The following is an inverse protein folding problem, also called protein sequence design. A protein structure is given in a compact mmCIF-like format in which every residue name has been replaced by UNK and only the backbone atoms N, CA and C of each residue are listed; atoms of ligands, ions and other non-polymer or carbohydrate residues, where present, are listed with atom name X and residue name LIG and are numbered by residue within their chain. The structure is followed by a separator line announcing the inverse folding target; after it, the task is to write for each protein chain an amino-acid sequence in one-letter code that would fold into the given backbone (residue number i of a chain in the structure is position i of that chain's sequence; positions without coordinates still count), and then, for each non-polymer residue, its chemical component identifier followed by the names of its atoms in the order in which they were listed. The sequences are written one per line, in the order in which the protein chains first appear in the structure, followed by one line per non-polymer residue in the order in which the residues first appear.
data_IF_776999388909
#
_entry.id   IF_776999388909
#
_cell.length_a   1.000
_cell.length_b   1.000
_cell.length_c   1.000
_cell.angle_alpha   90.00
_cell.angle_beta   90.00
_cell.angle_gamma   90.00
#
_symmetry.space_group_name_H-M   'P 1'
#
loop_
_entity.id
_entity.type
_entity.pdbx_description
1 polymer ?
#
# COMPACT_ATOMS: atom_id res chain seq x y z
N UNK A 1 14.74 -11.78 12.15
CA UNK A 1 14.30 -10.45 12.98
C UNK A 1 13.20 -10.09 12.79
N UNK A 2 12.71 -9.66 14.02
CA UNK A 2 10.68 -9.53 13.84
C UNK A 2 10.59 -8.08 13.94
N UNK A 3 9.59 -7.60 13.04
CA UNK A 3 9.48 -6.34 12.77
C UNK A 3 8.08 -5.73 14.03
N UNK A 4 8.15 -5.24 14.78
CA UNK A 4 7.24 -4.23 15.67
C UNK A 4 6.70 -3.19 15.58
N UNK A 5 8.15 -2.28 15.36
CA UNK A 5 8.09 -0.73 15.37
C UNK A 5 8.41 -0.38 13.80
N UNK A 6 7.15 0.04 12.75
CA UNK A 6 7.25 0.84 11.96
C UNK A 6 6.69 1.98 11.65
N UNK A 7 7.86 3.05 10.90
CA UNK A 7 7.45 4.33 10.57
C UNK A 7 7.03 4.60 9.10
N UNK A 8 6.09 5.05 8.69
CA UNK A 8 5.43 5.43 7.39
C UNK A 8 6.23 7.01 7.25
N UNK A 9 6.92 7.03 6.65
CA UNK A 9 7.79 8.63 5.92
C UNK A 9 6.95 9.20 4.96
N UNK A 10 5.67 9.49 5.54
CA UNK A 10 4.98 10.32 4.26
C UNK A 10 3.51 9.73 4.26
N UNK A 11 2.91 11.27 4.96
CA UNK A 11 1.04 10.60 5.47
C UNK A 11 0.18 10.76 4.59
N UNK A 12 0.61 10.49 3.02
CA UNK A 12 -0.34 10.95 2.09
C UNK A 12 -1.78 9.70 1.89
N UNK A 13 -2.18 9.84 0.83
CA UNK A 13 -3.67 8.77 0.83
C UNK A 13 -3.18 7.78 1.45
N UNK A 14 -2.24 6.90 0.29
CA UNK A 14 -1.76 5.53 0.59
C UNK A 14 -0.99 5.46 1.80
N UNK A 15 0.29 6.35 2.32
CA UNK A 15 1.10 5.87 3.46
C UNK A 15 0.35 6.17 4.44
N UNK A 16 -1.01 6.76 4.40
CA UNK A 16 -2.19 6.72 5.90
C UNK A 16 -3.14 5.37 5.97
N UNK A 17 -3.20 5.19 4.99
CA UNK A 17 -3.76 3.71 4.74
C UNK A 17 -2.52 2.67 5.19
N UNK A 18 -1.64 2.73 4.64
CA UNK A 18 -0.22 1.75 5.02
C UNK A 18 -0.46 1.87 6.84
N UNK A 19 0.00 3.17 7.42
CA UNK A 19 -0.22 2.88 9.05
C UNK A 19 -0.96 2.43 9.27
N UNK A 20 -2.39 2.81 8.93
CA UNK A 20 -3.60 2.98 10.01
C UNK A 20 -3.66 1.19 9.77
N UNK A 21 -3.59 0.36 8.60
CA UNK A 21 -4.03 -1.01 8.67
C UNK A 21 -2.67 -1.67 9.42
N UNK A 22 -1.44 -0.83 9.16
CA UNK A 22 -0.03 -1.80 10.41
C UNK A 22 -0.66 -1.80 12.04
N UNK A 23 -1.05 -0.26 11.91
CA UNK A 23 -1.42 -0.26 13.80
C UNK A 23 -2.46 -1.00 13.71
N UNK A 24 -3.79 -1.25 13.08
CA UNK A 24 -4.82 -2.09 12.93
C UNK A 24 -4.72 -3.52 13.59
N UNK A 25 -3.25 -4.29 12.58
CA UNK A 25 -2.51 -5.25 13.03
C UNK A 25 -1.84 -5.53 14.66
N UNK A 26 -2.01 -4.48 15.05
CA UNK A 26 -1.24 -4.59 16.51
C UNK A 26 0.61 -4.07 16.35
N UNK A 27 1.00 -3.35 14.97
CA UNK A 27 2.16 -2.91 14.93
C UNK A 27 1.95 -0.97 15.82
N UNK A 28 3.48 -1.19 16.27
CA UNK A 28 3.58 0.01 17.11
C UNK A 28 4.39 1.27 15.97
N UNK A 29 3.33 2.28 15.41
CA UNK A 29 3.24 2.86 14.22
C UNK A 29 3.45 4.48 14.57
N UNK A 30 4.46 5.12 14.03
CA UNK A 30 4.54 6.63 13.57
C UNK A 30 4.48 7.18 12.32
N UNK A 31 3.79 7.76 11.83
CA UNK A 31 3.77 8.70 10.59
C UNK A 31 4.81 10.08 10.77
N UNK A 32 5.85 10.04 9.79
CA UNK A 32 6.72 11.04 9.47
C UNK A 32 5.37 11.81 9.00
N UNK A 33 5.30 13.08 9.34
CA UNK A 33 4.87 14.40 8.54
C UNK A 33 5.75 15.36 8.20
N UNK A 34 5.88 16.27 7.26
CA UNK A 34 7.02 17.56 7.17
C UNK A 34 6.70 18.96 7.73
N UNK A 35 5.29 18.98 8.01
CA UNK A 35 4.96 19.98 8.68
C UNK A 35 3.93 19.78 9.89
N UNK A 36 3.36 21.02 10.68
CA UNK A 36 2.25 20.59 11.36
C UNK A 36 0.89 20.78 10.55
N UNK A 37 1.11 21.52 9.27
CA UNK A 37 0.01 21.77 8.66
C UNK A 37 -0.06 19.94 7.85
N UNK A 38 0.43 19.20 7.50
CA UNK A 38 1.12 18.27 7.07
C UNK A 38 0.32 16.88 8.16
N UNK A 39 0.46 17.15 9.47
CA UNK A 39 0.32 16.39 10.26
C UNK A 39 -1.08 16.81 10.52
N UNK A 40 -1.87 17.82 10.82
CA UNK A 40 -3.23 18.22 10.86
C UNK A 40 -4.05 17.23 9.44
N UNK A 41 -3.67 17.47 8.24
CA UNK A 41 -3.95 16.70 7.08
C UNK A 41 -4.49 14.78 6.98
N UNK A 42 -2.99 14.32 8.11
CA UNK A 42 -2.97 13.09 8.26
C UNK A 42 -4.14 12.65 9.02
N UNK A 43 -4.34 13.20 10.62
CA UNK A 43 -5.24 13.40 11.32
C UNK A 43 -6.48 13.17 10.61
N UNK A 44 -6.58 14.15 9.57
CA UNK A 44 -8.21 13.99 8.50
C UNK A 44 -8.35 13.30 8.34
N UNK A 45 -7.06 12.49 7.52
CA UNK A 45 -6.88 11.23 6.65
C UNK A 45 -7.66 9.92 8.19
N UNK A 46 -6.97 9.66 9.32
CA UNK A 46 -7.12 8.84 10.50
C UNK A 46 -8.55 8.83 10.55
N UNK A 47 -8.97 9.96 10.99
CA UNK A 47 -10.42 10.51 11.18
C UNK A 47 -11.44 9.44 10.29
N UNK A 48 -11.45 9.91 9.11
CA UNK A 48 -11.80 9.43 7.32
C UNK A 48 -11.90 7.80 7.64
N UNK A 49 -10.05 7.37 7.81
CA UNK A 49 -10.10 5.40 7.79
C UNK A 49 -10.46 4.92 8.96
N UNK A 50 -10.50 5.62 10.39
CA UNK A 50 -11.38 4.88 11.39
C UNK A 50 -12.75 4.63 11.48
N UNK A 51 -13.27 5.71 10.33
CA UNK A 51 -15.09 5.66 10.32
C UNK A 51 -14.99 4.48 8.88
N UNK A 52 -14.51 4.75 7.88
CA UNK A 52 -13.99 3.51 7.11
C UNK A 52 -14.38 1.60 7.63
N UNK A 53 -12.79 1.38 8.15
CA UNK A 53 -12.92 0.34 9.00
C UNK A 53 -13.51 0.03 9.99
N UNK A 54 -14.85 1.08 10.47
CA UNK A 54 -16.02 0.78 11.53
C UNK A 54 -17.28 0.41 9.90
N UNK A 55 -16.94 0.67 9.36
CA UNK A 55 -17.93 0.69 8.11
C UNK A 55 -17.86 -0.52 7.71
N UNK A 56 -16.26 -1.16 7.48
CA UNK A 56 -16.26 -2.33 6.77
C UNK A 56 -16.42 -3.52 7.64
N UNK A 57 -16.22 -3.14 8.78
CA UNK A 57 -15.79 -4.37 10.37
C UNK A 57 -17.67 -4.85 10.15
N UNK A 58 -18.71 -3.49 10.36
CA UNK A 58 -19.95 -3.92 10.34
C UNK A 58 -20.46 -4.56 8.97
N UNK A 59 -19.87 -4.19 7.79
CA UNK A 59 -20.31 -4.94 6.99
C UNK A 59 -19.97 -6.91 6.98
N UNK A 60 -18.93 -6.91 7.34
CA UNK A 60 -18.38 -8.36 7.87
C UNK A 60 -19.36 -9.39 8.49
N UNK A 61 -20.56 -8.72 9.49
CA UNK A 61 -21.46 -9.33 10.06
C UNK A 61 -22.33 -9.94 9.32
N UNK A 62 -22.29 -9.74 8.03
CA UNK A 62 -23.70 -10.26 6.64
C UNK A 62 -22.50 -11.38 6.06
N UNK A 63 -21.64 -11.66 6.30
CA UNK A 63 -20.76 -12.56 5.70
C UNK A 63 -19.86 -13.56 6.87
N UNK A 64 -19.77 -13.36 7.82
CA UNK A 64 -19.25 -14.61 8.86
C UNK A 64 -20.43 -15.62 9.00
N UNK A 65 -19.61 -17.18 9.11
CA UNK A 65 -19.90 -18.14 9.24
C UNK A 65 -20.15 -18.80 8.02
N UNK A 66 -19.72 -18.02 6.76
CA UNK A 66 -19.99 -18.02 5.43
C UNK A 66 -18.75 -18.33 4.80
N UNK A 67 -18.54 -18.48 3.25
CA UNK A 67 -16.65 -18.66 2.91
C UNK A 67 -17.16 -17.43 2.05
N UNK A 68 -18.00 -16.54 1.91
CA UNK A 68 -18.00 -15.07 1.25
C UNK A 68 -16.83 -14.05 2.00
N UNK A 69 -16.02 -13.68 1.00
CA UNK A 69 -14.89 -13.30 1.48
C UNK A 69 -15.23 -11.23 0.68
N UNK A 70 -14.78 -10.71 2.18
CA UNK A 70 -14.99 -9.15 2.46
C UNK A 70 -13.93 -8.87 3.01
N UNK A 71 -13.01 -7.32 2.41
CA UNK A 71 -12.24 -6.66 2.80
C UNK A 71 -11.05 -7.99 3.98
N UNK A 72 -10.33 -9.03 2.86
CA UNK A 72 -9.29 -9.46 3.31
C UNK A 72 -8.43 -9.32 3.89
N UNK A 73 -7.95 -7.89 3.76
CA UNK A 73 -6.89 -7.41 4.54
C UNK A 73 -7.57 -7.23 6.33
N UNK A 74 -8.86 -7.26 6.50
CA UNK A 74 -9.33 -6.88 7.58
C UNK A 74 -9.13 -8.01 7.98
N UNK A 75 -10.12 -9.09 7.62
CA UNK A 75 -10.28 -10.35 8.26
C UNK A 75 -10.11 -11.31 7.29
N UNK A 76 -9.40 -12.30 6.83
CA UNK A 76 -9.59 -13.26 6.16
C UNK A 76 -10.22 -14.54 5.99
N UNK A 77 -9.97 -14.83 7.13
CA UNK A 77 -11.20 -16.25 7.42
C UNK A 77 -12.54 -15.92 7.76
N UNK A 78 -13.68 -15.68 7.21
CA UNK A 78 -14.80 -15.32 7.87
C UNK A 78 -15.45 -16.53 8.29
N UNK A 79 -15.67 -17.76 7.80
CA UNK A 79 -16.12 -18.82 7.68
C UNK A 79 -15.56 -19.09 9.34
N UNK A 80 -14.76 -19.08 9.84
CA UNK A 80 -14.78 -19.60 11.33
C UNK A 80 -14.29 -18.16 11.93
N UNK A 81 -15.18 -17.17 11.68
CA UNK A 81 -15.53 -16.00 12.47
C UNK A 81 -16.28 -16.10 13.20
N UNK A 82 -16.45 -15.21 14.20
CA UNK A 82 -17.88 -15.42 15.26
C UNK A 82 -18.57 -13.58 15.47
N UNK A 83 -19.25 -13.69 16.12
CA UNK A 83 -19.74 -12.03 16.73
C UNK A 83 -18.44 -11.63 17.60
N UNK A 84 -17.99 -12.50 18.47
CA UNK A 84 -16.73 -12.09 19.09
C UNK A 84 -15.54 -11.84 17.97
N UNK A 85 -15.50 -12.11 17.34
CA UNK A 85 -14.48 -11.69 16.14
C UNK A 85 -14.86 -10.54 15.87
N UNK A 86 -16.10 -9.96 15.71
CA UNK A 86 -16.73 -8.72 15.36
C UNK A 86 -15.77 -7.53 16.14
N UNK A 87 -16.72 -8.36 17.45
CA UNK A 87 -16.46 -7.17 18.50
C UNK A 87 -14.39 -7.02 18.70
N UNK A 88 -13.83 -8.05 18.88
CA UNK A 88 -12.32 -7.82 18.72
C UNK A 88 -11.73 -6.72 17.53
N UNK A 89 -12.42 -6.92 16.38
CA UNK A 89 -12.12 -5.80 15.59
C UNK A 89 -12.35 -4.63 15.24
N UNK A 90 -13.60 -4.21 16.06
CA UNK A 90 -13.89 -3.20 16.84
C UNK A 90 -13.11 -2.41 17.72
N UNK A 91 -12.47 -3.39 19.03
CA UNK A 91 -11.62 -3.07 19.41
C UNK A 91 -10.00 -2.39 19.04
N UNK A 92 -10.09 -3.24 17.94
CA UNK A 92 -8.52 -2.86 17.02
C UNK A 92 -8.67 -2.11 16.34
N UNK A 93 -9.49 -1.72 16.08
CA UNK A 93 -10.15 -0.02 14.78
C UNK A 93 -9.72 0.93 16.23
N UNK A 94 -10.27 0.77 17.23
CA UNK A 94 -10.01 1.84 18.35
C UNK A 94 -8.66 2.15 19.00
N UNK A 95 -8.13 0.87 19.23
CA UNK A 95 -7.10 1.14 19.38
C UNK A 95 -6.02 1.71 18.28
N UNK A 96 -5.90 1.06 17.05
CA UNK A 96 -5.43 1.74 15.66
C UNK A 96 -5.22 3.28 16.24
N UNK A 97 -6.68 3.41 16.25
CA UNK A 97 -6.41 5.36 15.96
C UNK A 97 -5.84 6.16 17.02
N UNK A 98 -6.05 5.57 18.35
CA UNK A 98 -5.94 5.87 19.24
C UNK A 98 -4.08 5.97 20.01
N UNK A 99 -3.68 4.75 18.76
CA UNK A 99 -2.03 4.37 19.17
C UNK A 99 -1.30 4.55 18.23
N UNK A 100 -1.62 5.48 16.95
CA UNK A 100 -1.14 6.18 16.25
C UNK A 100 0.20 7.29 16.34
N UNK A 101 1.32 7.36 15.83
CA UNK A 101 2.09 8.58 16.49
C UNK A 101 1.91 9.45 14.89
N UNK A 102 2.12 10.77 15.04
CA UNK A 102 2.46 11.53 14.21
C UNK A 102 3.24 12.46 14.28
N UNK A 103 4.15 12.56 14.15
CA UNK A 103 5.98 13.30 14.38
C UNK A 103 6.16 13.99 13.58
N UNK A 104 6.78 15.42 13.48
CA UNK A 104 7.34 16.48 12.60
C UNK A 104 8.43 16.03 12.31
N UNK A 105 9.44 15.88 13.36
CA UNK A 105 10.77 15.88 13.35
C UNK A 105 11.33 14.07 13.16
N UNK A 106 11.62 14.18 11.54
CA UNK A 106 12.40 13.07 10.57
C UNK A 106 13.04 12.11 11.90
N UNK A 107 14.21 12.86 12.37
CA UNK A 107 14.54 11.87 13.68
C UNK A 107 13.85 11.16 14.51
N UNK A 108 13.30 11.97 15.86
CA UNK A 108 12.03 11.22 16.77
C UNK A 108 11.66 9.70 15.94
N UNK A 109 10.81 10.36 14.67
CA UNK A 109 9.56 9.40 14.15
C UNK A 109 10.71 8.05 13.49
N UNK A 110 11.97 7.95 13.12
CA UNK A 110 12.54 6.84 13.15
C UNK A 110 13.42 5.97 13.54
N UNK A 111 13.58 6.89 14.92
CA UNK A 111 13.88 6.11 16.28
C UNK A 111 13.58 5.14 16.38
N UNK A 112 14.85 4.30 16.65
CA UNK A 112 14.05 3.00 17.13
C UNK A 112 13.43 1.87 16.23
N UNK A 113 13.27 2.15 15.45
CA UNK A 113 12.51 1.28 14.24
C UNK A 113 12.78 0.56 13.90
N UNK A 114 12.37 -0.47 13.66
CA UNK A 114 12.95 -1.95 12.80
C UNK A 114 12.26 -1.91 11.65
N UNK A 115 11.77 -0.91 10.81
CA UNK A 115 11.06 -0.96 9.28
C UNK A 115 10.63 0.75 9.12
N UNK A 116 11.27 1.36 8.34
CA UNK A 116 10.53 2.44 7.66
C UNK A 116 10.14 2.29 6.03
N UNK A 117 8.72 2.66 6.06
CA UNK A 117 8.43 2.15 4.52
C UNK A 117 8.15 4.11 3.70
N UNK A 118 8.85 4.13 2.91
CA UNK A 118 8.57 5.69 2.38
C UNK A 118 7.77 5.67 1.63
N UNK A 119 6.55 7.05 1.73
CA UNK A 119 5.17 7.07 0.93
C UNK A 119 4.93 8.58 0.36
N UNK A 120 6.39 8.81 0.13
CA UNK A 120 6.44 9.96 -0.45
C UNK A 120 5.47 10.20 -2.13
N UNK A 121 5.75 11.69 -2.54
CA UNK A 121 5.05 11.85 -3.68
C UNK A 121 6.69 11.09 -4.46
N UNK A 122 5.79 11.12 -5.89
CA UNK A 122 6.68 10.13 -6.96
C UNK A 122 7.09 11.35 -7.72
N UNK A 123 8.57 11.72 -7.07
CA UNK A 123 9.39 12.63 -7.57
C UNK A 123 10.65 12.14 -7.18
N UNK A 124 11.96 12.01 -8.11
CA UNK A 124 12.81 11.31 -8.30
C UNK A 124 13.62 12.00 -7.39
N UNK A 125 13.84 13.47 -7.47
CA UNK A 125 14.57 14.01 -7.10
C UNK A 125 14.37 14.01 -5.40
N UNK A 126 13.28 14.35 -5.06
CA UNK A 126 12.47 14.91 -3.60
C UNK A 126 13.06 13.32 -2.69
N UNK A 127 12.59 12.10 -3.43
CA UNK A 127 13.00 10.52 -3.19
C UNK A 127 14.40 10.90 -2.55
N UNK A 128 15.38 11.25 -3.34
CA UNK A 128 16.92 11.38 -3.12
C UNK A 128 17.35 12.38 -2.15
N UNK A 129 16.76 13.66 -2.33
CA UNK A 129 16.82 14.37 -1.31
C UNK A 129 16.60 13.98 0.31
N UNK A 130 15.52 13.48 0.33
CA UNK A 130 14.88 12.38 1.77
C UNK A 130 15.78 11.25 1.65
N UNK A 131 15.86 10.50 1.05
CA UNK A 131 17.59 9.49 1.52
C UNK A 131 18.47 9.75 2.35
N UNK A 132 18.99 10.87 1.50
CA UNK A 132 20.57 11.33 2.10
C UNK A 132 20.11 12.15 3.18
N UNK A 133 18.88 12.41 3.77
CA UNK A 133 18.51 13.51 5.27
C UNK A 133 18.10 11.95 6.07
N UNK A 134 17.18 10.89 5.40
CA UNK A 134 17.12 10.09 6.45
C UNK A 134 17.68 9.14 6.85
N UNK A 135 19.39 8.70 5.74
CA UNK A 135 19.53 7.48 6.10
C UNK A 135 21.19 7.78 6.94
N UNK A 136 21.60 8.71 7.84
CA UNK A 136 21.79 8.81 8.99
C UNK A 136 21.50 8.53 9.80
N UNK A 137 19.89 9.10 10.15
CA UNK A 137 19.44 9.13 11.24
C UNK A 137 18.84 7.42 11.66
N UNK A 138 18.69 6.59 10.20
CA UNK A 138 18.64 5.40 10.71
C UNK A 138 19.39 4.53 11.57
N UNK A 139 18.67 3.52 12.21
CA UNK A 139 19.86 2.52 13.40
C UNK A 139 20.37 1.78 12.48
N UNK A 140 21.03 0.95 12.89
CA UNK A 140 21.89 0.04 11.63
C UNK A 140 20.94 -1.21 11.54
N UNK A 141 20.24 -2.06 12.32
CA UNK A 141 19.62 -2.83 11.99
C UNK A 141 18.18 -2.63 11.18
N UNK A 142 17.85 -0.91 11.33
CA UNK A 142 16.54 -0.97 10.40
C UNK A 142 16.66 -1.27 9.09
N UNK A 143 15.67 -1.74 8.39
CA UNK A 143 14.93 -2.31 7.07
C UNK A 143 14.34 -0.72 6.38
N UNK A 144 14.44 -0.16 5.58
CA UNK A 144 14.19 0.58 4.52
C UNK A 144 13.25 0.29 3.26
N UNK A 145 12.09 0.35 3.20
CA UNK A 145 11.18 -0.36 1.94
C UNK A 145 10.78 1.57 1.41
N UNK A 146 10.81 0.96 -0.03
CA UNK A 146 10.08 2.33 -0.51
C UNK A 146 8.60 1.57 -0.92
N UNK A 147 7.49 2.65 -0.88
CA UNK A 147 5.72 2.23 -1.68
C UNK A 147 5.92 2.92 -2.82
N UNK A 148 7.13 3.24 -3.61
CA UNK A 148 7.21 3.80 -4.92
C UNK A 148 6.38 2.99 -5.91
N UNK A 149 5.44 3.58 -6.83
CA UNK A 149 4.14 2.90 -8.21
C UNK A 149 4.81 2.80 -9.46
N UNK A 150 6.05 3.22 -9.72
CA UNK A 150 6.36 3.80 -11.23
C UNK A 150 8.40 3.83 -10.95
N UNK A 151 8.67 3.69 -10.06
CA UNK A 151 9.71 4.29 -9.90
C UNK A 151 10.86 2.44 -9.63
N UNK A 152 12.15 2.25 -10.36
CA UNK A 152 12.86 1.46 -9.72
C UNK A 152 13.22 1.34 -8.61
N UNK A 153 13.50 0.72 -7.51
CA UNK A 153 14.41 0.99 -6.20
C UNK A 153 15.97 1.06 -6.32
N UNK A 154 16.58 0.62 -7.24
CA UNK A 154 17.68 0.51 -7.74
C UNK A 154 18.56 2.24 -8.25
N UNK A 155 17.20 2.99 -8.56
CA UNK A 155 17.15 4.14 -8.84
C UNK A 155 17.65 5.12 -7.06
N UNK A 156 17.66 4.67 -6.38
CA UNK A 156 17.47 5.14 -5.03
C UNK A 156 18.41 4.41 -3.94
N UNK A 157 18.55 3.36 -4.48
CA UNK A 157 19.41 2.45 -3.01
C UNK A 157 21.13 2.84 -2.52
N UNK A 158 22.19 2.80 -4.00
CA UNK A 158 22.88 3.91 -3.75
C UNK A 158 23.02 5.53 -2.68
N UNK A 159 21.80 5.92 -2.10
CA UNK A 159 21.11 7.21 -1.23
C UNK A 159 20.99 6.94 -0.19
N UNK A 160 20.45 4.86 0.14
CA UNK A 160 20.47 5.11 1.36
C UNK A 160 21.08 4.48 2.14
N UNK A 161 22.72 4.79 1.97
CA UNK A 161 23.29 4.20 2.98
C UNK A 161 23.00 2.46 3.75
N UNK A 162 22.48 2.06 2.89
CA UNK A 162 22.16 0.42 3.17
C UNK A 162 21.48 -0.30 2.61
N UNK A 163 22.02 -0.29 1.15
CA UNK A 163 21.40 -0.76 -0.15
C UNK A 163 21.03 -2.61 0.51
N UNK A 164 21.67 -3.21 1.05
CA UNK A 164 21.40 -4.61 1.04
C UNK A 164 20.23 -4.85 2.49
N UNK A 165 19.96 -3.61 2.91
CA UNK A 165 18.27 -3.55 3.71
C UNK A 165 17.24 -2.65 2.67
N UNK A 166 17.77 -2.36 1.73
CA UNK A 166 16.44 -1.65 0.89
C UNK A 166 15.87 -2.31 -0.16
N UNK A 167 14.73 -2.04 -0.16
CA UNK A 167 13.92 -2.85 -1.40
C UNK A 167 12.69 -2.22 -1.56
N UNK A 168 11.18 -2.66 -2.53
CA UNK A 168 10.26 -2.15 -2.69
C UNK A 168 9.00 -3.15 -1.92
N UNK A 169 8.59 -2.47 -1.08
CA UNK A 169 6.87 -2.65 -0.65
C UNK A 169 5.89 -1.65 -1.09
N UNK A 170 5.17 -2.30 -2.22
CA UNK A 170 4.65 -1.66 -2.85
C UNK A 170 3.19 -2.08 -2.58
N UNK A 171 2.25 -0.90 -2.01
CA UNK A 171 0.84 -1.51 -1.96
C UNK A 171 -0.22 -0.55 -2.97
N UNK A 172 -1.46 -1.71 -3.00
CA UNK A 172 -2.92 -0.43 -3.78
C UNK A 172 -3.62 0.02 -2.98
N UNK A 173 -4.29 0.74 -3.41
CA UNK A 173 -4.87 1.91 -2.73
C UNK A 173 -6.26 0.76 -2.28
N UNK A 174 -6.98 1.40 -0.60
CA UNK A 174 -8.13 0.61 -0.48
C UNK A 174 -7.31 -0.47 0.13
N UNK A 175 -6.44 -1.11 0.64
CA UNK A 175 -5.57 -2.35 0.66
C UNK A 175 -6.27 -3.68 2.11
N UNK A 176 -7.11 -2.66 2.99
CA UNK A 176 -7.80 -3.19 3.82
C UNK A 176 -9.14 -4.01 2.27
N UNK A 177 -9.20 -3.69 1.11
CA UNK A 177 -10.04 -4.60 0.33
C UNK A 177 -9.05 -5.48 -0.87
N UNK A 178 -8.32 -4.07 -1.10
CA UNK A 178 -7.11 -5.01 -2.27
C UNK A 178 -6.00 -5.50 -1.61
N UNK A 179 -5.72 -6.23 -1.03
CA UNK A 179 -4.55 -6.81 -0.41
C UNK A 179 -3.05 -7.09 -0.79
N UNK A 180 -3.26 -7.18 -2.07
CA UNK A 180 -2.26 -7.58 -2.39
C UNK A 180 -0.89 -6.77 -2.14
N UNK A 181 0.33 -7.20 -1.87
CA UNK A 181 1.42 -6.19 -1.50
C UNK A 181 2.82 -6.32 -2.64
N UNK A 182 2.88 -5.56 -3.60
CA UNK A 182 4.21 -6.17 -4.27
C UNK A 182 5.87 -6.04 -3.62
N UNK A 183 6.63 -7.08 -3.92
CA UNK A 183 7.94 -7.17 -2.79
C UNK A 183 8.82 -6.86 -4.35
N UNK A 184 9.41 -6.21 -4.10
CA UNK A 184 10.82 -6.38 -5.63
C UNK A 184 12.00 -5.92 -5.09
N UNK A 185 12.65 -6.28 -5.13
CA UNK A 185 14.25 -6.26 -4.77
C UNK A 185 15.11 -5.70 -5.52
N UNK A 186 16.41 -5.08 -4.75
CA UNK A 186 16.88 -4.70 -6.19
C UNK A 186 18.57 -5.36 -6.03
N UNK A 187 19.70 -5.42 -6.89
CA UNK A 187 20.61 -6.48 -7.23
C UNK A 187 21.63 -6.23 -6.23
N UNK A 188 21.63 -5.40 -4.92
CA UNK A 188 22.36 -5.13 -3.47
C UNK A 188 21.51 -5.74 -2.53
N UNK A 189 20.12 -5.88 -2.18
CA UNK A 189 19.49 -6.35 -1.70
C UNK A 189 20.02 -8.24 -1.03
N UNK A 190 19.86 -7.74 0.42
CA UNK A 190 20.26 -9.36 0.83
C UNK A 190 19.11 -10.45 0.72
N UNK A 191 19.15 -11.65 0.89
CA UNK A 191 17.92 -12.25 0.52
C UNK A 191 17.15 -12.76 1.63
N UNK A 192 17.70 -12.34 2.85
CA UNK A 192 16.84 -12.32 4.03
C UNK A 192 15.83 -11.59 4.52
N UNK A 193 15.94 -9.99 3.69
CA UNK A 193 15.12 -9.06 3.80
C UNK A 193 13.85 -9.07 2.85
N UNK A 194 13.52 -9.86 2.08
CA UNK A 194 12.40 -10.37 1.11
C UNK A 194 12.24 -11.09 2.04
N UNK A 195 12.09 -11.94 2.82
CA UNK A 195 11.37 -13.43 3.49
C UNK A 195 10.99 -12.35 5.03
N UNK A 196 11.82 -11.24 5.45
CA UNK A 196 11.20 -11.00 6.63
C UNK A 196 10.01 -10.02 5.95
N UNK A 197 10.34 -9.06 5.41
CA UNK A 197 9.06 -8.41 4.83
C UNK A 197 7.73 -9.25 4.11
N UNK A 198 8.22 -10.34 3.57
CA UNK A 198 6.76 -11.08 3.05
C UNK A 198 5.86 -12.02 4.83
N UNK A 199 6.62 -12.09 5.42
CA UNK A 199 5.83 -12.42 7.00
C UNK A 199 5.80 -11.29 7.48
N UNK A 200 6.11 -9.79 7.14
CA UNK A 200 5.24 -8.50 8.17
C UNK A 200 4.16 -8.33 6.78
N UNK A 201 4.21 -8.29 5.89
CA UNK A 201 3.22 -8.33 4.80
C UNK A 201 1.80 -9.33 5.62
N UNK A 202 2.14 -10.45 5.60
CA UNK A 202 1.64 -11.83 6.03
C UNK A 202 0.70 -11.08 7.49
N UNK A 203 1.64 -10.59 8.17
CA UNK A 203 1.38 -10.10 9.27
C UNK A 203 -0.28 -9.26 9.36
N UNK A 204 0.56 -7.92 8.57
CA UNK A 204 -0.50 -7.03 8.45
C UNK A 204 -1.95 -7.07 7.25
N UNK A 205 -2.18 -8.69 6.95
CA UNK A 205 -3.09 -9.11 6.09
C UNK A 205 -3.28 -8.91 4.63
N UNK A 206 -1.97 -8.84 4.13
CA UNK A 206 -1.67 -8.45 3.35
C UNK A 206 -1.20 -10.04 1.81
N UNK A 207 -1.63 -9.86 0.94
CA UNK A 207 -0.79 -11.11 -0.07
C UNK A 207 0.34 -10.29 -0.94
N UNK A 208 1.76 -11.06 0.02
CA UNK A 208 2.54 -10.83 -0.99
C UNK A 208 3.23 -11.29 -2.73
N UNK A 209 3.46 -10.49 -3.57
CA UNK A 209 4.07 -10.83 -4.33
C UNK A 209 5.10 -10.65 -4.72
N UNK A 210 5.43 -11.89 -4.37
CA UNK A 210 7.41 -11.92 -4.82
C UNK A 210 7.64 -11.50 -6.28
N UNK A 211 8.22 -10.14 -6.15
CA UNK A 211 9.18 -10.17 -7.92
C UNK A 211 10.13 -10.29 -7.86
N UNK A 212 10.51 -11.25 -9.11
CA UNK A 212 11.87 -11.84 -9.58
C UNK A 212 13.29 -11.35 -9.55
N UNK A 213 12.40 -10.18 -10.52
CA UNK A 213 13.41 -8.81 -11.41
C UNK A 213 13.17 -7.48 -11.29
N UNK A 214 13.38 -6.80 -11.45
CA UNK A 214 13.15 -5.09 -11.35
C UNK A 214 12.54 -4.97 -12.68
N UNK A 215 11.14 -4.43 -12.32
CA UNK A 215 10.45 -3.94 -13.93
C UNK A 215 9.60 -2.34 -13.29
N UNK A 216 9.85 -1.14 -13.97
CA UNK A 216 8.86 -0.34 -13.75
C UNK A 216 7.18 -0.58 -13.96
N UNK A 217 6.85 0.32 -12.69
CA UNK A 217 5.12 0.02 -12.53
C UNK A 217 4.87 -1.47 -12.03
N UNK A 218 5.72 -2.54 -11.61
CA UNK A 218 5.72 -3.61 -10.78
C UNK A 218 4.84 -5.10 -11.79
N UNK A 219 4.53 -5.83 -11.59
CA UNK A 219 3.33 -6.74 -12.00
C UNK A 219 1.99 -5.91 -12.43
N UNK A 220 1.62 -5.60 -11.23
CA UNK A 220 0.27 -4.69 -11.46
C UNK A 220 -0.14 -4.02 -12.63
N UNK A 221 0.67 -3.27 -12.31
CA UNK A 221 0.55 -1.83 -13.03
C UNK A 221 1.35 -2.08 -14.75
N UNK A 222 2.29 -3.25 -15.24
CA UNK A 222 2.93 -4.07 -16.12
C UNK A 222 1.73 -4.65 -16.96
N UNK A 223 1.02 -5.14 -16.55
CA UNK A 223 -0.91 -5.81 -16.70
C UNK A 223 -2.05 -4.06 -17.03
N UNK A 224 -1.76 -3.77 -16.00
CA UNK A 224 -3.23 -2.93 -15.99
C UNK A 224 -2.93 -1.90 -17.16
N UNK A 225 -1.74 -1.25 -17.17
CA UNK A 225 -1.71 0.23 -18.27
C UNK A 225 -1.68 -0.01 -19.86
N UNK A 226 -1.18 -1.21 -20.23
CA UNK A 226 -1.63 -1.52 -21.16
C UNK A 226 -2.31 -2.33 -21.59
N UNK A 227 -3.41 -3.00 -20.45
CA UNK A 227 -4.72 -3.14 -20.91
C UNK A 227 -5.60 -2.04 -21.28
N UNK A 228 -5.74 -0.80 -20.09
CA UNK A 228 -6.62 0.45 -20.66
C UNK A 228 -6.05 0.89 -21.82
N UNK A 229 -4.70 0.96 -22.38
CA UNK A 229 -4.69 1.33 -23.34
C UNK A 229 -5.12 0.80 -24.66
N UNK A 230 -5.19 -0.34 -24.99
CA UNK A 230 -5.75 -1.32 -25.39
C UNK A 230 -7.37 -1.03 -25.77
N UNK A 231 -8.09 -0.48 -24.48
CA UNK A 231 -9.24 0.15 -24.82
C UNK A 231 -9.83 1.29 -25.09
N UNK A 232 -8.81 2.39 -24.51
CA UNK A 232 -8.66 3.24 -25.30
C UNK A 232 -8.10 3.41 -26.73
N UNK A 233 -7.64 2.76 -27.17
CA UNK A 233 -7.15 2.82 -28.43
C UNK A 233 -7.67 2.34 -29.14
N UNK A 234 -9.13 0.67 -28.87
CA UNK A 234 -10.15 0.65 -29.98
C UNK A 234 -11.23 1.98 -29.83
N UNK A 235 -11.66 2.09 -28.86
CA UNK A 235 -12.52 3.65 -28.88
C UNK A 235 -12.40 4.83 -29.93
N UNK A 236 -10.65 5.30 -29.54
CA UNK A 236 -10.10 6.03 -30.43
C UNK A 236 -10.04 6.00 -31.84
N UNK A 237 -10.03 4.82 -32.43
CA UNK A 237 -9.72 4.36 -33.57
C UNK A 237 -11.61 3.89 -33.73
N UNK A 238 -12.69 4.11 -33.54
CA UNK A 238 -14.01 3.90 -33.51
C UNK A 238 -14.14 2.56 -34.21
N UNK A 239 -13.42 1.54 -33.34
CA UNK A 239 -13.92 0.11 -33.67
C UNK A 239 -15.38 0.04 -32.67
N UNK A 240 -15.38 0.51 -31.87
CA UNK A 240 -16.73 0.20 -30.56
C UNK A 240 -16.82 1.53 -29.64
N UNK A 241 -18.13 1.92 -29.00
CA UNK A 241 -18.18 2.50 -27.68
C UNK A 241 -17.15 2.10 -26.55
N UNK A 242 -16.98 2.84 -25.52
CA UNK A 242 -16.85 2.12 -24.77
C UNK A 242 -17.66 0.94 -23.96
N UNK A 243 -18.77 1.00 -23.59
CA UNK A 243 -19.90 -0.05 -23.43
C UNK A 243 -19.84 -1.15 -24.26
N UNK A 244 -19.70 -0.98 -25.16
CA UNK A 244 -19.53 -2.52 -26.24
C UNK A 244 -18.02 -2.71 -25.97
N UNK A 245 -17.66 -2.46 -25.51
CA UNK A 245 -16.03 -2.45 -25.64
C UNK A 245 -15.92 -3.33 -23.82
N UNK A 246 -16.23 -2.75 -23.28
CA UNK A 246 -16.50 -3.55 -21.79
C UNK A 246 -17.20 -4.68 -21.73
N UNK A 247 -18.67 -4.60 -22.02
CA UNK A 247 -19.49 -5.99 -22.73
C UNK A 247 -18.64 -7.13 -23.04
N UNK A 248 -18.34 -6.41 -23.98
CA UNK A 248 -17.65 -8.30 -24.94
C UNK A 248 -16.19 -8.75 -23.91
N UNK A 249 -15.35 -7.46 -23.35
CA UNK A 249 -14.26 -8.24 -22.22
C UNK A 249 -14.91 -9.02 -21.36
N UNK A 250 -16.18 -8.28 -20.61
CA UNK A 250 -16.78 -9.04 -19.52
C UNK A 250 -17.46 -10.60 -19.99
N UNK A 251 -17.99 -10.14 -20.61
CA UNK A 251 -18.56 -11.79 -21.22
C UNK A 251 -17.37 -12.53 -21.69
N UNK A 252 -16.59 -12.45 -22.72
CA UNK A 252 -15.90 -13.34 -23.55
C UNK A 252 -14.72 -13.70 -22.20
N UNK A 253 -14.20 -12.65 -21.35
CA UNK A 253 -13.30 -13.24 -20.59
C UNK A 253 -14.18 -13.72 -19.22
N UNK A 254 -15.00 -13.72 -18.92
CA UNK A 254 -16.31 -13.88 -17.49
C UNK A 254 -15.47 -12.70 -16.49
N UNK A 255 -15.39 -11.65 -16.89
CA UNK A 255 -14.62 -10.60 -16.15
C UNK A 255 -15.45 -9.55 -15.44
N UNK A 256 -15.48 -9.77 -14.01
CA UNK A 256 -15.90 -8.85 -13.32
C UNK A 256 -16.10 -7.25 -13.92
N UNK A 257 -15.35 -6.46 -14.44
CA UNK A 257 -15.14 -5.23 -14.89
C UNK A 257 -14.33 -5.16 -16.31
N UNK A 258 -14.77 -4.36 -17.34
CA UNK A 258 -14.21 -4.02 -18.37
C UNK A 258 -13.19 -2.83 -18.39
N UNK A 259 -11.98 -2.37 -19.59
CA UNK A 259 -11.21 -1.23 -19.36
C UNK A 259 -11.74 0.27 -19.09
N UNK A 260 -12.86 0.48 -19.33
CA UNK A 260 -13.47 2.00 -18.97
C UNK A 260 -14.16 1.68 -17.83
N UNK A 261 -14.46 0.42 -17.00
CA UNK A 261 -15.12 0.75 -15.75
C UNK A 261 -13.66 0.46 -14.87
N UNK A 262 -12.80 0.38 -15.39
CA UNK A 262 -11.37 0.16 -14.66
C UNK A 262 -10.94 1.74 -14.43
N UNK A 263 -10.85 2.40 -16.02
CA UNK A 263 -10.64 3.69 -15.85
C UNK A 263 -12.12 4.21 -14.88
N UNK A 264 -13.01 4.13 -14.71
CA UNK A 264 -13.58 5.18 -13.94
C UNK A 264 -13.33 4.86 -12.29
N UNK A 265 -13.22 3.82 -11.90
CA UNK A 265 -12.94 3.37 -10.58
C UNK A 265 -11.59 3.83 -10.30
N UNK A 266 -10.20 3.94 -11.24
CA UNK A 266 -9.21 4.37 -11.03
C UNK A 266 -9.16 5.96 -10.74
N UNK A 267 -10.03 6.93 -11.58
CA UNK A 267 -10.44 7.86 -12.24
C UNK A 267 -9.83 8.62 -13.55
N UNK A 268 -10.24 9.16 -14.55
CA UNK A 268 -9.76 9.08 -15.73
C UNK A 268 -8.44 10.50 -15.27
N UNK A 269 -8.30 11.60 -14.15
CA UNK A 269 -7.02 12.81 -13.84
C UNK A 269 -6.04 11.67 -13.47
N UNK A 270 -6.22 10.27 -12.60
CA UNK A 270 -4.96 9.50 -12.41
C UNK A 270 -4.42 8.98 -13.13
N UNK A 271 -5.36 8.60 -13.99
CA UNK A 271 -5.01 7.35 -15.10
C UNK A 271 -4.10 8.14 -16.42
N UNK A 272 -4.38 9.25 -16.41
CA UNK A 272 -3.89 10.17 -17.53
C UNK A 272 -2.67 10.85 -16.73
N UNK A 273 -2.20 10.85 -15.53
CA UNK A 273 -0.84 10.76 -15.01
C UNK A 273 -0.20 9.94 -15.05
N UNK A 274 -0.49 8.71 -15.02
CA UNK A 274 -0.13 7.39 -14.99
C UNK A 274 0.42 6.99 -16.72
N UNK A 275 -0.53 7.92 -17.88
CA UNK A 275 -0.07 6.96 -18.88
C UNK A 275 0.83 8.34 -19.97
N UNK A 276 0.86 9.48 -19.17
CA UNK A 276 1.77 10.76 -19.42
C UNK A 276 3.51 10.45 -18.94
#
# INVERSE_FOLDING_TARGET
MEIKRVTIAGGGVLGSQIAFQTAFKGFDVTVWARSEESKKRVQDRFDALYSTYKEEVEKLRSVIGTDKAHAQGILKDTKNASSDTIQKLYDDVEKAYKGIKIETSLKDAVKGRDLVIESLSENKDLKIDFYKTLAPLLDEETILATNTSSMLPSWFMDYTCRPEKYLALHFANRIWVKNPVEIMVTSKTDGKYPEVLKEFALNIGMVPIMIKKEVPGYVMNSLLIPFLMAGMGLLANGVADAETIDKDWKLTMCAPIGPFEELDYIGVPTAYHVVK
#
